data_IF_430341671866
#
_entry.id   IF_430341671866
#
_cell.length_a   1.000
_cell.length_b   1.000
_cell.length_c   1.000
_cell.angle_alpha   90.00
_cell.angle_beta   90.00
_cell.angle_gamma   90.00
#
_symmetry.space_group_name_H-M   'P 1'
#
loop_
_entity.id
_entity.type
_entity.pdbx_description
1 polymer ?
#
# COMPACT_ATOMS: atom_id res chain seq x y z
N UNK A 1 9.88 33.18 9.02
CA UNK A 1 9.33 33.20 7.91
C UNK A 1 9.68 31.98 7.25
N UNK A 2 9.47 30.98 7.36
CA UNK A 2 9.52 29.63 6.80
C UNK A 2 9.97 30.25 4.70
N UNK A 3 10.45 29.94 4.26
CA UNK A 3 10.61 30.04 3.13
C UNK A 3 9.99 28.82 2.57
N UNK A 4 9.25 28.94 1.49
CA UNK A 4 8.10 27.90 0.57
C UNK A 4 9.60 26.59 0.07
N UNK A 5 9.83 25.63 0.50
CA UNK A 5 10.53 24.56 -0.69
C UNK A 5 9.70 24.34 -1.70
N UNK A 6 8.67 25.19 -2.76
CA UNK A 6 7.33 24.56 -3.68
C UNK A 6 8.30 25.15 -4.77
N UNK A 7 8.47 25.88 -5.54
CA UNK A 7 9.47 26.03 -6.61
C UNK A 7 10.38 24.82 -7.10
N UNK A 8 9.57 23.84 -7.77
CA UNK A 8 10.31 22.92 -9.04
C UNK A 8 10.38 23.92 -10.07
N UNK A 9 11.49 24.04 -10.39
CA UNK A 9 11.45 25.47 -11.68
C UNK A 9 11.78 24.92 -12.87
N UNK A 10 11.23 23.73 -12.97
CA UNK A 10 11.34 22.65 -14.45
C UNK A 10 10.14 22.05 -14.80
N UNK A 11 9.24 22.51 -15.33
CA UNK A 11 8.22 21.42 -16.01
C UNK A 11 8.62 20.22 -16.33
N UNK A 12 8.33 19.48 -15.73
CA UNK A 12 8.48 17.87 -15.78
C UNK A 12 7.85 17.81 -17.09
N UNK A 13 7.16 18.13 -17.83
CA UNK A 13 6.36 18.05 -18.60
C UNK A 13 7.17 18.58 -20.04
N UNK A 14 7.68 19.40 -19.61
CA UNK A 14 8.66 20.17 -20.96
C UNK A 14 10.13 19.36 -21.30
N UNK A 15 10.51 18.42 -19.77
CA UNK A 15 11.91 17.45 -19.99
C UNK A 15 10.89 16.37 -20.80
N UNK A 16 10.41 15.57 -20.38
CA UNK A 16 9.24 14.77 -21.28
C UNK A 16 8.95 15.16 -22.68
N UNK A 17 8.75 16.40 -22.85
CA UNK A 17 8.32 16.51 -24.17
C UNK A 17 9.80 16.74 -25.36
N UNK A 18 10.71 16.10 -24.86
CA UNK A 18 12.17 16.34 -25.64
C UNK A 18 12.29 15.05 -25.86
N UNK A 19 12.00 14.04 -24.81
CA UNK A 19 12.09 12.25 -25.06
C UNK A 19 11.66 11.87 -26.27
N UNK A 20 13.07 11.07 -27.32
CA UNK A 20 12.32 10.67 -28.00
C UNK A 20 11.80 9.04 -27.75
N UNK A 21 12.18 8.27 -26.74
CA UNK A 21 11.56 7.34 -26.29
C UNK A 21 11.51 7.22 -24.88
N UNK A 22 10.18 7.13 -24.83
CA UNK A 22 9.93 7.13 -22.89
C UNK A 22 9.19 5.83 -21.93
N UNK A 23 9.41 4.97 -21.37
CA UNK A 23 8.96 3.81 -20.69
C UNK A 23 8.21 4.53 -19.47
N UNK A 24 7.37 3.82 -18.54
CA UNK A 24 6.26 4.54 -17.55
C UNK A 24 6.55 3.37 -16.67
N UNK A 25 6.97 3.23 -15.58
CA UNK A 25 6.68 1.56 -14.60
C UNK A 25 5.93 2.85 -13.24
N UNK A 26 4.67 2.33 -12.98
CA UNK A 26 3.83 2.16 -11.95
C UNK A 26 4.06 1.31 -10.98
N UNK A 27 4.36 2.10 -9.56
CA UNK A 27 4.32 1.25 -8.58
C UNK A 27 3.02 1.23 -7.99
N UNK A 28 2.35 -0.28 -6.88
CA UNK A 28 1.10 0.23 -6.40
C UNK A 28 -0.15 0.67 -8.02
N UNK A 29 -0.38 0.32 -8.50
CA UNK A 29 -0.78 0.32 -9.71
C UNK A 29 -2.40 0.47 -9.81
N UNK A 30 -3.11 -0.22 -8.88
CA UNK A 30 -4.46 -0.53 -8.22
C UNK A 30 -4.66 0.91 -7.82
N UNK A 31 -4.39 2.01 -7.29
CA UNK A 31 -4.27 3.07 -6.87
C UNK A 31 -4.64 3.87 -8.48
N UNK A 32 -3.97 3.50 -10.14
CA UNK A 32 -4.09 4.54 -10.62
C UNK A 32 -4.81 4.26 -11.68
N UNK A 33 -5.46 2.91 -11.80
CA UNK A 33 -6.49 2.53 -12.86
C UNK A 33 -7.48 3.63 -13.41
N UNK A 34 -7.85 4.35 -12.26
CA UNK A 34 -9.36 4.89 -12.51
C UNK A 34 -8.60 6.04 -13.64
N UNK A 35 -9.44 6.25 -14.89
CA UNK A 35 -9.34 7.28 -16.16
C UNK A 35 -9.46 8.55 -15.75
N UNK A 36 -9.98 9.02 -14.75
CA UNK A 36 -10.36 10.04 -14.00
C UNK A 36 -9.13 10.41 -13.39
N UNK A 37 -8.10 10.02 -12.99
CA UNK A 37 -7.41 10.52 -11.91
C UNK A 37 -5.78 11.36 -13.19
N UNK A 38 -5.48 12.60 -12.13
CA UNK A 38 -4.66 13.26 -13.28
C UNK A 38 -3.73 12.51 -13.52
N UNK A 39 -3.01 11.24 -13.22
CA UNK A 39 -2.20 10.71 -13.80
C UNK A 39 -2.41 9.99 -15.01
N UNK A 40 -3.53 9.34 -14.97
CA UNK A 40 -3.64 8.66 -16.52
C UNK A 40 -4.15 9.19 -17.41
N UNK A 41 -4.74 10.99 -17.10
CA UNK A 41 -4.83 11.46 -18.04
C UNK A 41 -3.14 12.60 -18.34
N UNK A 42 -2.27 12.49 -17.57
CA UNK A 42 -0.95 12.77 -18.09
C UNK A 42 -0.54 12.23 -18.93
N UNK A 43 0.02 10.60 -18.48
CA UNK A 43 0.56 9.64 -19.56
C UNK A 43 -0.80 9.66 -20.79
N UNK A 44 -1.24 9.90 -21.14
CA UNK A 44 -2.39 9.63 -21.99
C UNK A 44 -2.06 11.21 -22.92
N UNK A 45 -2.26 12.19 -22.34
CA UNK A 45 -1.54 13.37 -22.94
C UNK A 45 -0.07 13.49 -23.78
N UNK A 46 0.89 12.56 -22.79
CA UNK A 46 2.34 12.42 -22.64
C UNK A 46 2.16 11.72 -24.36
N UNK A 47 1.21 10.55 -24.13
CA UNK A 47 1.04 9.51 -25.77
C UNK A 47 0.71 9.70 -26.38
N UNK A 48 -0.48 10.95 -26.12
CA UNK A 48 -0.79 11.63 -27.78
C UNK A 48 0.18 12.63 -28.20
N UNK A 49 0.74 13.42 -27.31
CA UNK A 49 2.03 14.37 -28.41
C UNK A 49 3.14 13.79 -28.49
N UNK A 50 3.16 12.60 -28.15
CA UNK A 50 4.21 11.91 -28.50
C UNK A 50 3.92 10.89 -30.02
N UNK A 51 2.78 10.38 -30.44
CA UNK A 51 1.89 10.50 -31.98
C UNK A 51 2.21 11.72 -32.66
N UNK A 52 2.15 12.96 -32.25
CA UNK A 52 2.20 14.13 -33.43
C UNK A 52 4.07 14.04 -33.75
N UNK A 53 4.78 13.39 -33.12
CA UNK A 53 5.89 13.26 -33.59
C UNK A 53 6.30 11.76 -34.25
N UNK A 54 5.36 11.39 -34.27
CA UNK A 54 5.33 9.69 -35.13
C UNK A 54 6.54 8.65 -34.01
N UNK A 55 6.44 8.96 -32.67
CA UNK A 55 6.99 8.54 -31.70
C UNK A 55 5.53 7.62 -31.02
N UNK A 56 5.78 6.79 -30.03
CA UNK A 56 4.88 6.28 -28.54
C UNK A 56 5.69 6.13 -27.87
N UNK A 57 4.98 5.95 -26.48
CA UNK A 57 5.14 5.65 -25.57
C UNK A 57 5.34 3.66 -25.79
N UNK A 58 7.38 3.39 -25.35
CA UNK A 58 7.47 2.36 -25.63
C UNK A 58 6.80 1.46 -24.76
N UNK A 59 6.71 1.24 -23.87
CA UNK A 59 6.37 0.35 -22.66
C UNK A 59 5.51 1.62 -21.28
N UNK A 60 4.44 0.94 -20.89
CA UNK A 60 4.01 0.91 -19.44
C UNK A 60 3.88 -0.50 -18.90
N UNK A 61 4.67 -0.22 -17.56
CA UNK A 61 4.57 -1.72 -16.81
C UNK A 61 3.97 -1.38 -15.49
N UNK A 62 2.69 -1.89 -15.09
CA UNK A 62 2.21 -1.93 -14.19
C UNK A 62 2.27 -3.27 -12.81
N UNK A 63 2.83 -2.31 -11.46
CA UNK A 63 3.00 -3.63 -10.51
C UNK A 63 2.51 -3.51 -9.12
N UNK A 64 1.58 -3.69 -8.68
CA UNK A 64 1.04 -4.18 -7.30
C UNK A 64 0.77 -5.31 -6.51
N UNK A 65 0.26 -5.45 -5.68
CA UNK A 65 0.61 -6.57 -4.77
C UNK A 65 -1.18 -6.97 -4.48
N UNK A 66 -1.72 -6.03 -5.09
CA UNK A 66 -3.54 -6.24 -4.92
C UNK A 66 -4.26 -5.91 -5.96
N UNK A 67 -3.84 -6.77 -7.37
CA UNK A 67 -4.19 -6.72 -8.68
C UNK A 67 -6.22 -7.20 -9.09
N UNK A 68 -6.85 -6.11 -8.16
CA UNK A 68 -7.90 -6.42 -7.92
C UNK A 68 -8.52 -5.64 -8.59
N UNK A 69 -10.00 -5.37 -9.62
CA UNK A 69 -10.47 -4.48 -9.42
C UNK A 69 -11.80 -4.18 -8.22
N UNK A 70 -12.29 -3.18 -8.40
CA UNK A 70 -13.75 -2.84 -7.36
C UNK A 70 -14.85 -4.29 -7.34
N UNK A 71 -14.45 -4.61 -8.02
CA UNK A 71 -15.74 -5.76 -8.39
C UNK A 71 -15.37 -7.09 -7.76
N UNK A 72 -13.52 -7.11 -7.52
CA UNK A 72 -12.77 -8.37 -6.80
C UNK A 72 -12.35 -9.12 -8.44
N UNK A 73 -11.96 -9.17 -9.38
CA UNK A 73 -12.10 -9.54 -10.62
C UNK A 73 -10.68 -9.08 -10.79
N UNK A 74 -9.53 -10.06 -11.24
CA UNK A 74 -7.59 -9.67 -11.59
C UNK A 74 -8.07 -8.99 -12.54
N UNK A 75 -7.14 -8.01 -12.93
CA UNK A 75 -6.78 -7.16 -13.97
C UNK A 75 -6.55 -8.09 -15.22
N UNK A 76 -7.52 -7.73 -16.33
CA UNK A 76 -7.43 -8.45 -17.69
C UNK A 76 -5.75 -9.01 -18.17
N UNK A 77 -5.13 -7.90 -17.97
CA UNK A 77 -3.71 -7.59 -18.90
C UNK A 77 -2.55 -8.30 -17.75
N UNK A 78 -3.25 -8.69 -17.01
CA UNK A 78 -1.84 -9.36 -15.98
C UNK A 78 -1.08 -10.43 -16.71
N UNK A 79 -0.10 -10.34 -17.06
CA UNK A 79 1.20 -10.68 -17.47
C UNK A 79 1.72 -12.18 -16.67
N UNK A 80 1.59 -11.44 -15.32
CA UNK A 80 2.49 -12.39 -14.46
C UNK A 80 1.60 -12.37 -12.72
N UNK A 81 1.71 -13.33 -12.58
CA UNK A 81 1.13 -13.36 -10.71
C UNK A 81 2.20 -14.40 -9.93
N UNK A 82 2.88 -13.11 -8.51
CA UNK A 82 3.29 -14.25 -8.31
C UNK A 82 2.56 -14.39 -6.75
N UNK A 83 1.45 -15.32 -6.35
CA UNK A 83 0.75 -15.38 -5.37
C UNK A 83 1.49 -15.19 -3.69
N UNK A 84 0.80 -15.19 -2.93
CA UNK A 84 1.58 -14.73 -0.98
C UNK A 84 1.83 -16.08 -1.06
N UNK A 85 1.14 -17.46 -0.90
CA UNK A 85 1.16 -18.43 -0.69
C UNK A 85 2.56 -19.11 -1.31
N UNK A 86 2.41 -19.07 -2.54
CA UNK A 86 4.39 -19.06 -3.01
C UNK A 86 5.58 -18.54 -2.37
N UNK A 87 5.12 -17.14 -2.32
CA UNK A 87 6.24 -16.36 -1.55
C UNK A 87 6.38 -16.65 0.01
N UNK A 88 5.65 -17.10 0.54
CA UNK A 88 5.99 -17.85 2.45
C UNK A 88 6.48 -18.92 1.82
N UNK A 89 6.34 -19.40 0.99
CA UNK A 89 6.79 -21.00 0.81
C UNK A 89 8.53 -20.80 0.35
N UNK A 90 8.69 -20.25 -0.55
CA UNK A 90 9.79 -19.61 -1.29
C UNK A 90 10.84 -18.69 -0.09
N UNK A 91 10.07 -18.72 1.27
CA UNK A 91 10.79 -17.85 2.42
C UNK A 91 11.11 -16.00 1.20
N UNK A 92 10.53 -15.64 0.54
CA UNK A 92 10.42 -14.64 0.05
C UNK A 92 10.23 -13.61 0.72
N UNK A 93 8.97 -13.85 1.52
CA UNK A 93 8.47 -13.18 2.69
C UNK A 93 8.27 -13.47 3.94
N UNK A 94 7.99 -12.72 5.06
CA UNK A 94 8.07 -13.68 6.17
C UNK A 94 6.43 -14.54 6.36
N UNK A 95 6.84 -15.71 7.39
CA UNK A 95 5.59 -16.20 7.38
C UNK A 95 4.38 -15.92 8.18
N UNK A 96 3.44 -15.31 8.30
CA UNK A 96 2.01 -14.85 9.18
C UNK A 96 2.29 -16.17 9.85
N UNK A 97 2.52 -15.53 11.73
CA UNK A 97 1.86 -16.05 12.60
C UNK A 97 0.45 -15.41 12.67
N UNK A 98 -0.25 -16.77 13.17
CA UNK A 98 -1.56 -16.55 13.93
C UNK A 98 -1.42 -17.48 15.22
N UNK A 99 -2.28 -16.78 16.15
CA UNK A 99 -2.35 -17.34 17.44
C UNK A 99 -2.97 -18.86 17.34
N UNK A 100 -2.54 -19.89 17.96
CA UNK A 100 -3.42 -21.07 18.39
C UNK A 100 -4.45 -21.04 18.33
N UNK A 101 -5.10 -22.10 17.67
CA UNK A 101 -6.50 -21.83 17.59
C UNK A 101 -7.26 -22.27 19.09
N UNK A 102 -6.98 -22.48 20.39
CA UNK A 102 -7.44 -22.23 21.67
C UNK A 102 -6.88 -21.18 22.28
N UNK A 103 -5.78 -20.13 22.20
CA UNK A 103 -5.47 -19.21 22.04
C UNK A 103 -6.51 -18.06 21.52
N UNK A 104 -6.86 -18.38 20.30
CA UNK A 104 -8.30 -17.28 19.65
C UNK A 104 -9.81 -17.65 20.17
N UNK A 105 -10.22 -18.89 20.27
CA UNK A 105 -10.96 -19.26 21.45
C UNK A 105 -11.35 -18.35 22.58
N UNK A 106 -10.09 -17.65 23.15
CA UNK A 106 -10.34 -16.62 24.14
C UNK A 106 -10.36 -15.15 23.42
N UNK A 107 -10.49 -15.02 22.92
CA UNK A 107 -11.03 -14.04 21.90
C UNK A 107 -12.24 -13.55 21.74
N UNK A 108 -12.99 -12.24 22.39
CA UNK A 108 -14.46 -12.12 22.36
C UNK A 108 -14.44 -10.48 21.60
N UNK A 109 -15.44 -10.26 21.05
CA UNK A 109 -16.16 -9.24 20.55
C UNK A 109 -16.84 -8.41 21.72
N UNK A 110 -16.33 -7.41 22.52
CA UNK A 110 -17.49 -6.91 23.29
C UNK A 110 -18.48 -6.07 23.02
N UNK A 111 -19.37 -6.68 23.45
CA UNK A 111 -21.00 -5.55 22.90
C UNK A 111 -20.97 -4.08 23.50
N UNK A 112 -19.95 -3.33 22.61
CA UNK A 112 -19.90 -1.68 22.64
C UNK A 112 -19.87 -0.98 21.20
N UNK A 113 -20.28 0.38 21.25
CA UNK A 113 -20.16 1.07 19.92
C UNK A 113 -18.88 1.51 19.94
N UNK A 114 -17.90 1.32 20.71
CA UNK A 114 -16.69 2.03 21.26
C UNK A 114 -15.37 0.92 20.72
N UNK A 115 -14.66 0.89 19.49
CA UNK A 115 -13.87 0.29 18.88
C UNK A 115 -12.86 -0.85 19.72
N UNK A 116 -12.15 0.41 20.63
CA UNK A 116 -11.31 -0.10 21.79
C UNK A 116 -12.01 -0.77 23.10
N UNK A 117 -13.32 -0.49 23.67
CA UNK A 117 -14.04 -2.24 24.21
C UNK A 117 -14.36 -2.85 23.20
N UNK A 118 -15.00 -2.99 22.37
CA UNK A 118 -15.30 -3.49 21.30
C UNK A 118 -14.12 -4.90 21.26
N UNK A 119 -13.05 -4.70 20.66
CA UNK A 119 -11.78 -4.84 20.16
C UNK A 119 -11.00 -5.32 21.75
N UNK A 120 -11.45 -5.07 22.88
CA UNK A 120 -10.38 -4.85 23.86
C UNK A 120 -9.41 -6.33 23.99
N UNK A 121 -9.84 -7.43 23.39
CA UNK A 121 -9.35 -8.73 23.92
C UNK A 121 -8.05 -8.85 22.35
N UNK A 122 -8.69 -8.41 21.62
CA UNK A 122 -7.66 -8.44 20.29
C UNK A 122 -6.74 -7.07 19.94
N UNK A 123 -6.67 -5.90 20.74
CA UNK A 123 -5.69 -4.88 21.02
C UNK A 123 -5.06 -5.39 22.46
N UNK A 124 -5.22 -5.83 23.38
CA UNK A 124 -4.28 -6.56 24.21
C UNK A 124 -3.64 -7.31 23.46
N UNK A 125 -4.25 -8.37 23.08
CA UNK A 125 -3.12 -9.42 22.26
C UNK A 125 -1.90 -8.83 21.57
N UNK A 126 -2.39 -7.91 20.75
CA UNK A 126 -1.90 -7.38 19.69
C UNK A 126 -0.26 -6.37 20.78
N UNK A 127 -0.62 -5.53 21.64
CA UNK A 127 0.17 -4.82 22.47
C UNK A 127 1.11 -5.78 23.26
N UNK A 128 0.88 -7.21 23.61
CA UNK A 128 1.34 -8.09 24.29
C UNK A 128 2.23 -8.25 23.07
N UNK A 129 2.03 -9.11 22.14
CA UNK A 129 2.89 -9.40 21.29
C UNK A 129 4.01 -8.53 20.42
N UNK A 130 3.50 -7.32 20.90
CA UNK A 130 4.33 -5.84 20.34
C UNK A 130 5.30 -5.90 21.46
N UNK A 131 5.24 -5.86 22.23
CA UNK A 131 6.05 -6.04 24.16
C UNK A 131 7.08 -7.01 23.76
N UNK A 132 6.67 -8.35 23.24
CA UNK A 132 7.76 -9.52 23.47
C UNK A 132 9.04 -8.75 21.86
N UNK A 133 8.09 -8.74 21.03
CA UNK A 133 8.62 -8.20 19.90
C UNK A 133 9.82 -6.73 20.01
N UNK A 134 9.50 -5.82 20.89
CA UNK A 134 10.04 -4.52 20.86
C UNK A 134 11.14 -5.18 21.90
N UNK A 135 11.15 -6.13 22.82
CA UNK A 135 12.27 -6.79 23.82
C UNK A 135 13.43 -7.53 23.07
N UNK A 136 13.09 -7.84 21.53
CA UNK A 136 13.78 -8.39 20.77
C UNK A 136 14.96 -7.43 19.87
N UNK A 137 13.29 -6.40 19.25
CA UNK A 137 14.28 -5.58 18.59
C UNK A 137 15.22 -4.52 18.81
N UNK A 138 15.39 -3.84 20.46
CA UNK A 138 15.82 -2.80 21.14
C UNK A 138 17.11 -3.66 20.88
N UNK A 139 16.97 -5.17 21.27
CA UNK A 139 18.74 -5.70 21.25
C UNK A 139 19.51 -5.26 20.12
N UNK A 140 18.87 -5.18 18.92
CA UNK A 140 19.07 -5.33 17.45
C UNK A 140 19.37 -3.70 17.33
N UNK A 141 19.19 -2.99 17.92
CA UNK A 141 19.09 -1.37 17.83
C UNK A 141 17.66 -1.03 17.26
N UNK A 142 17.15 -2.05 16.56
CA UNK A 142 15.56 -1.70 16.02
C UNK A 142 14.46 -1.16 16.88
N UNK A 143 13.87 -0.18 15.83
CA UNK A 143 12.13 -0.27 16.97
C UNK A 143 11.08 -1.08 16.66
N UNK A 144 10.47 -1.66 17.28
CA UNK A 144 9.18 -1.87 16.94
C UNK A 144 8.28 -1.52 16.28
N UNK A 145 7.26 -1.64 15.30
CA UNK A 145 5.91 -1.16 15.24
C UNK A 145 4.86 -2.04 15.28
N UNK A 146 4.03 -1.59 15.87
CA UNK A 146 2.50 -2.68 15.84
C UNK A 146 1.69 -0.97 14.59
N UNK A 147 0.36 -2.13 14.00
CA UNK A 147 -0.15 -1.56 13.52
C UNK A 147 -1.60 -2.17 13.32
N UNK A 148 -2.54 -1.33 13.51
CA UNK A 148 -3.77 -1.64 13.82
C UNK A 148 -4.83 -0.84 12.84
N UNK A 149 -5.80 -2.03 12.07
CA UNK A 149 -6.56 -1.30 10.40
C UNK A 149 -7.78 -1.12 11.71
N UNK A 150 -8.64 -0.15 11.59
CA UNK A 150 -9.87 0.08 11.72
C UNK A 150 -10.63 0.78 10.52
N UNK A 151 -12.13 0.75 10.44
CA UNK A 151 -12.89 1.06 9.36
C UNK A 151 -12.43 3.04 9.30
N UNK A 152 -12.56 3.91 10.44
CA UNK A 152 -12.93 5.14 9.83
C UNK A 152 -11.61 5.61 10.50
N UNK A 153 -11.14 7.17 10.47
CA UNK A 153 -9.96 8.17 10.86
C UNK A 153 -10.18 8.45 12.24
N UNK A 154 -11.59 8.60 12.55
CA UNK A 154 -12.23 8.69 14.24
C UNK A 154 -11.78 7.39 15.14
N UNK A 155 -11.55 6.34 14.67
CA UNK A 155 -11.35 5.25 15.24
C UNK A 155 -10.06 5.01 15.11
N UNK A 156 -9.42 5.41 14.55
CA UNK A 156 -7.90 5.38 14.14
C UNK A 156 -7.42 6.53 15.39
N UNK A 157 -7.87 7.09 15.52
CA UNK A 157 -7.66 8.24 16.82
C UNK A 157 -7.95 7.71 18.15
N UNK A 158 -8.78 6.71 18.09
CA UNK A 158 -9.49 6.52 19.59
C UNK A 158 -8.40 5.24 19.88
N UNK A 159 -8.06 4.21 19.00
CA UNK A 159 -6.90 2.88 19.44
C UNK A 159 -5.51 4.08 19.47
N UNK A 160 -5.04 5.15 18.83
CA UNK A 160 -4.13 5.63 18.97
C UNK A 160 -3.53 6.64 20.57
N UNK A 161 -4.51 6.51 20.88
CA UNK A 161 -4.90 7.02 22.30
C UNK A 161 -5.12 5.70 23.37
N UNK A 162 -5.21 4.79 22.91
CA UNK A 162 -5.67 3.56 24.04
C UNK A 162 -4.05 2.87 24.43
#
# INVERSE_FOLDING_TARGET
PVGKTTDSNTDLGEIVREIDELAVFNDEAHHIHDSRLAWFQCIQDIHHRLLQKDLRLAIQVDVTATPRHDNGAIFVQTVSDYPLVEAIAQNVVKQPVLPDAASRAKLAEHQSPIITEKYADYLQLGIEEWRKSYAEHEKLGKKAVLFVMVDDTRNCDGVGEY
#
